data_IF_233016477050
#
_entry.id   IF_233016477050
#
_cell.length_a   1.000
_cell.length_b   1.000
_cell.length_c   1.000
_cell.angle_alpha   90.00
_cell.angle_beta   90.00
_cell.angle_gamma   90.00
#
_symmetry.space_group_name_H-M   'P 1'
#
loop_
_entity.id
_entity.type
_entity.pdbx_description
1 polymer ?
#
# COMPACT_ATOMS: atom_id res chain seq x y z
N UNK A 1 11.89 -23.88 65.52
CA UNK A 1 12.16 -23.62 64.16
C UNK A 1 12.14 -24.47 63.08
N UNK A 2 11.07 -24.34 62.72
CA UNK A 2 10.97 -25.64 61.13
C UNK A 2 11.83 -25.13 59.90
N UNK A 3 12.66 -25.81 59.49
CA UNK A 3 13.58 -25.94 58.31
C UNK A 3 12.60 -26.09 57.00
N UNK A 4 12.25 -25.74 56.53
CA UNK A 4 11.62 -25.65 55.12
C UNK A 4 12.99 -26.22 54.24
N UNK A 5 12.81 -27.28 53.84
CA UNK A 5 13.71 -28.02 52.89
C UNK A 5 13.48 -27.75 51.48
N UNK A 6 13.59 -26.74 50.41
CA UNK A 6 13.10 -26.30 49.57
C UNK A 6 14.25 -27.56 48.45
N UNK A 7 13.55 -28.03 47.82
CA UNK A 7 13.99 -28.62 47.06
C UNK A 7 13.95 -28.11 45.50
N UNK A 8 15.23 -27.74 45.19
CA UNK A 8 15.10 -27.04 44.04
C UNK A 8 15.46 -27.98 43.06
N UNK A 9 14.39 -28.58 42.09
CA UNK A 9 14.42 -28.88 40.96
C UNK A 9 14.91 -28.81 39.74
N UNK A 10 16.50 -29.15 39.19
CA UNK A 10 17.03 -28.31 38.02
C UNK A 10 16.07 -29.34 36.77
N UNK A 11 16.27 -28.97 35.93
CA UNK A 11 15.83 -29.35 34.43
C UNK A 11 16.54 -30.41 34.23
N UNK A 12 16.63 -31.19 33.35
CA UNK A 12 17.56 -32.42 33.07
C UNK A 12 17.75 -31.91 31.22
N UNK A 13 18.51 -32.56 30.88
CA UNK A 13 19.35 -31.84 29.42
C UNK A 13 18.17 -32.83 28.59
N UNK A 14 17.80 -33.54 28.81
CA UNK A 14 16.59 -34.65 27.76
C UNK A 14 15.39 -33.68 27.64
N UNK A 15 14.92 -32.94 28.84
CA UNK A 15 13.73 -31.95 29.00
C UNK A 15 14.24 -30.99 27.72
N UNK A 16 15.15 -30.50 28.34
CA UNK A 16 15.36 -29.26 27.28
C UNK A 16 15.55 -29.19 25.92
N UNK A 17 16.34 -30.27 25.68
CA UNK A 17 16.31 -30.97 24.28
C UNK A 17 15.13 -31.91 23.19
N UNK A 18 13.76 -31.79 24.22
CA UNK A 18 12.99 -32.54 23.54
C UNK A 18 12.13 -30.83 23.53
N UNK A 19 11.83 -30.13 24.25
CA UNK A 19 11.33 -29.14 23.95
C UNK A 19 11.84 -28.40 23.11
N UNK A 20 13.02 -27.85 23.23
CA UNK A 20 13.64 -27.18 21.73
C UNK A 20 13.25 -28.06 20.56
N UNK A 21 12.70 -29.19 20.67
CA UNK A 21 12.33 -30.10 19.33
C UNK A 21 11.09 -30.33 18.91
N UNK A 22 10.33 -30.07 20.08
CA UNK A 22 9.28 -29.66 19.58
C UNK A 22 8.48 -28.11 19.40
N UNK A 23 9.44 -27.07 20.02
CA UNK A 23 9.59 -25.57 19.45
C UNK A 23 9.54 -25.50 18.09
N UNK A 24 10.75 -26.12 17.66
CA UNK A 24 11.12 -25.99 16.19
C UNK A 24 10.11 -26.85 14.91
N UNK A 25 9.64 -27.91 15.75
CA UNK A 25 8.20 -28.81 14.70
C UNK A 25 7.22 -27.62 14.25
N UNK A 26 6.82 -27.12 15.87
CA UNK A 26 5.74 -26.25 15.72
C UNK A 26 6.03 -25.00 14.96
N UNK A 27 6.90 -24.18 14.96
CA UNK A 27 7.44 -23.27 14.49
C UNK A 27 7.01 -23.25 12.75
N UNK A 28 7.51 -24.51 12.47
CA UNK A 28 7.92 -24.25 10.79
C UNK A 28 6.05 -24.57 10.33
N UNK A 29 5.06 -25.59 11.25
CA UNK A 29 3.93 -25.80 11.08
C UNK A 29 3.24 -23.91 10.69
N UNK A 30 3.56 -23.31 11.39
CA UNK A 30 3.16 -22.32 11.79
C UNK A 30 3.11 -21.12 10.64
N UNK A 31 4.75 -21.39 10.26
CA UNK A 31 4.95 -20.27 8.86
C UNK A 31 4.49 -20.63 7.89
N UNK A 32 4.35 -21.86 7.77
CA UNK A 32 3.83 -22.62 6.52
C UNK A 32 2.03 -21.90 6.73
N UNK A 33 1.66 -22.22 7.63
CA UNK A 33 0.21 -22.38 7.56
C UNK A 33 0.09 -20.44 7.67
N UNK A 34 0.53 -19.86 8.11
CA UNK A 34 0.20 -18.23 8.03
C UNK A 34 0.14 -17.59 6.87
N UNK A 35 1.69 -18.17 6.40
CA UNK A 35 1.71 -17.61 5.06
C UNK A 35 1.90 -16.43 5.16
N UNK A 36 3.00 -15.67 5.42
CA UNK A 36 3.17 -13.87 6.20
C UNK A 36 3.44 -13.09 4.91
N UNK A 37 4.06 -14.09 4.06
CA UNK A 37 4.11 -13.22 2.69
C UNK A 37 3.16 -12.93 1.73
N UNK A 38 1.70 -13.58 1.80
CA UNK A 38 0.61 -12.90 1.64
C UNK A 38 0.01 -12.61 2.12
N UNK A 39 -0.11 -12.47 3.88
CA UNK A 39 -1.10 -11.52 4.22
C UNK A 39 -0.20 -9.91 4.39
N UNK A 40 0.87 -9.99 4.23
CA UNK A 40 1.83 -8.93 4.06
C UNK A 40 1.17 -7.90 3.02
N UNK A 41 1.35 -8.31 1.66
CA UNK A 41 0.57 -8.23 0.67
C UNK A 41 -0.70 -7.87 0.47
N UNK A 42 -1.48 -8.33 1.46
CA UNK A 42 -2.85 -8.25 1.69
C UNK A 42 -3.08 -6.61 2.22
N UNK A 43 -2.12 -6.56 3.38
CA UNK A 43 -2.52 -5.64 4.05
C UNK A 43 -2.11 -4.26 3.51
N UNK A 44 -0.89 -4.60 2.28
CA UNK A 44 -0.70 -3.32 1.38
C UNK A 44 -1.72 -2.97 0.37
N UNK A 45 -2.30 -4.15 -0.32
CA UNK A 45 -3.11 -4.03 -1.00
C UNK A 45 -4.22 -3.11 -0.60
N UNK A 46 -4.81 -3.55 0.90
CA UNK A 46 -6.18 -2.86 1.38
C UNK A 46 -5.69 -1.49 1.97
N UNK A 47 -4.30 -0.95 2.05
CA UNK A 47 -3.89 0.39 1.94
C UNK A 47 -4.20 1.37 1.07
N UNK A 48 -3.34 0.36 -0.47
CA UNK A 48 -3.54 1.26 -1.74
C UNK A 48 -4.83 1.33 -2.17
N UNK A 49 -6.02 0.64 -1.75
CA UNK A 49 -7.28 0.84 -1.64
C UNK A 49 -7.77 2.33 -1.03
N UNK A 50 -7.44 1.87 -0.14
CA UNK A 50 -7.82 3.50 0.66
C UNK A 50 -7.19 4.44 -0.07
N UNK A 51 -6.41 4.74 -0.09
CA UNK A 51 -4.86 5.52 -1.05
C UNK A 51 -5.99 6.07 -2.33
N UNK A 52 -6.32 5.25 -3.80
CA UNK A 52 -6.96 5.20 -4.55
C UNK A 52 -8.12 6.09 -4.49
N UNK A 53 -9.26 5.59 -3.48
CA UNK A 53 -10.42 6.11 -3.03
C UNK A 53 -10.13 7.58 -2.50
N UNK A 54 -9.35 7.76 -1.73
CA UNK A 54 -9.18 9.07 -1.14
C UNK A 54 -8.95 10.10 -2.59
N UNK A 55 -7.63 10.08 -3.06
CA UNK A 55 -6.98 10.28 -4.50
C UNK A 55 -8.27 10.85 -5.75
N UNK A 56 -8.81 9.18 -5.52
CA UNK A 56 -10.50 9.60 -6.34
C UNK A 56 -11.43 10.84 -5.45
N UNK A 57 -11.96 10.56 -4.48
CA UNK A 57 -12.84 11.20 -4.04
C UNK A 57 -12.21 13.16 -3.76
N UNK A 58 -11.10 13.04 -3.51
CA UNK A 58 -10.25 14.39 -3.41
C UNK A 58 -10.71 15.25 -5.05
N UNK A 59 -10.01 14.42 -5.91
CA UNK A 59 -10.66 14.98 -7.45
C UNK A 59 -12.05 15.06 -7.66
N UNK A 60 -12.42 14.08 -7.37
CA UNK A 60 -14.81 14.94 -7.40
C UNK A 60 -14.45 15.94 -6.44
N UNK A 61 -14.55 15.96 -5.47
CA UNK A 61 -14.20 16.89 -4.56
C UNK A 61 -13.98 18.64 -5.13
N UNK A 62 -12.65 18.35 -5.78
CA UNK A 62 -12.05 19.48 -6.59
C UNK A 62 -13.16 19.94 -7.84
N UNK A 63 -13.28 19.24 -8.37
CA UNK A 63 -14.70 18.92 -9.85
C UNK A 63 -15.79 20.04 -9.14
N UNK A 64 -16.47 19.48 -7.95
CA UNK A 64 -17.55 20.02 -7.34
C UNK A 64 -17.19 21.39 -7.26
N UNK A 65 -16.45 21.71 -7.04
CA UNK A 65 -15.87 23.40 -6.36
C UNK A 65 -15.54 24.14 -7.41
N UNK A 66 -15.01 23.66 -8.90
CA UNK A 66 -14.43 24.23 -9.63
C UNK A 66 -15.43 24.01 -10.83
N UNK A 67 -16.61 24.26 -10.63
CA UNK A 67 -18.07 23.98 -11.47
C UNK A 67 -17.66 22.73 -12.86
N UNK A 68 -17.39 22.21 -12.12
CA UNK A 68 -17.07 20.40 -13.22
C UNK A 68 -15.67 20.51 -14.44
N UNK A 69 -15.27 21.91 -13.70
CA UNK A 69 -12.94 21.84 -14.69
C UNK A 69 -12.51 20.50 -13.49
N UNK A 70 -11.99 19.53 -14.35
CA UNK A 70 -10.86 18.70 -14.13
C UNK A 70 -9.50 19.36 -13.76
N UNK A 71 -8.95 18.68 -12.38
CA UNK A 71 -7.39 19.40 -12.39
C UNK A 71 -6.28 19.54 -13.27
N UNK A 72 -5.89 20.31 -13.75
CA UNK A 72 -4.81 20.64 -14.61
C UNK A 72 -3.58 19.44 -14.97
N UNK A 73 -3.78 19.27 -16.24
CA UNK A 73 -3.20 18.16 -16.51
C UNK A 73 -3.09 16.56 -16.36
N UNK A 74 -4.48 16.40 -15.84
CA UNK A 74 -5.37 14.98 -15.97
C UNK A 74 -5.73 14.81 -17.29
N UNK A 75 -5.53 13.89 -18.15
CA UNK A 75 -6.21 13.61 -19.51
C UNK A 75 -6.29 12.37 -19.91
N UNK A 76 -7.22 11.97 -21.45
CA UNK A 76 -7.05 10.61 -21.97
C UNK A 76 -5.64 9.83 -21.96
N UNK A 77 -4.38 10.39 -21.48
CA UNK A 77 -3.32 9.55 -21.25
C UNK A 77 -3.06 9.27 -19.47
N UNK A 78 -2.55 7.98 -19.31
CA UNK A 78 -2.44 7.71 -17.96
C UNK A 78 -1.29 8.19 -17.49
N UNK A 79 -1.44 8.94 -16.61
CA UNK A 79 -0.04 9.97 -15.77
C UNK A 79 0.21 9.11 -14.62
N UNK A 80 1.36 9.11 -14.17
CA UNK A 80 1.50 8.65 -12.83
C UNK A 80 1.77 9.68 -11.76
N UNK A 81 1.17 9.69 -10.85
CA UNK A 81 1.08 11.10 -9.96
C UNK A 81 2.23 11.06 -9.13
N UNK A 82 3.09 12.27 -8.84
CA UNK A 82 4.13 12.58 -8.26
C UNK A 82 4.89 13.85 -8.29
N UNK A 83 6.31 14.26 -8.55
CA UNK A 83 6.80 15.33 -8.62
C UNK A 83 7.70 15.38 -9.74
N UNK A 84 8.03 13.85 -9.82
CA UNK A 84 8.92 13.65 -10.39
C UNK A 84 9.46 14.23 -12.65
N UNK A 85 10.44 14.80 -12.42
CA UNK A 85 10.69 15.28 -13.95
C UNK A 85 10.86 14.40 -15.02
N UNK A 86 11.28 12.97 -14.41
CA UNK A 86 11.68 11.42 -15.21
C UNK A 86 11.12 10.29 -14.52
N UNK A 87 10.90 9.35 -15.04
CA UNK A 87 10.23 7.87 -13.95
C UNK A 87 8.65 7.73 -13.99
N UNK A 88 8.15 8.73 -14.56
CA UNK A 88 6.87 8.50 -14.19
C UNK A 88 5.99 6.98 -14.85
N UNK A 89 7.13 6.27 -15.74
CA UNK A 89 6.44 5.11 -16.75
C UNK A 89 6.36 4.01 -15.37
N UNK A 90 6.33 4.31 -14.23
CA UNK A 90 5.90 2.45 -13.60
C UNK A 90 4.79 2.58 -13.05
N UNK A 91 4.02 3.77 -13.62
CA UNK A 91 2.55 3.44 -13.75
C UNK A 91 1.83 2.78 -14.98
N UNK A 92 2.65 3.30 -16.27
CA UNK A 92 2.49 2.61 -17.50
C UNK A 92 3.30 3.71 -18.30
N UNK A 93 3.59 3.00 -19.81
CA UNK A 93 4.67 3.69 -20.38
C UNK A 93 4.58 4.88 -21.51
N UNK A 94 3.61 5.81 -21.16
CA UNK A 94 2.95 6.98 -21.65
C UNK A 94 3.33 7.93 -21.40
N UNK A 95 3.88 8.59 -19.95
CA UNK A 95 4.49 9.97 -19.94
C UNK A 95 5.24 9.87 -19.00
N UNK A 96 6.98 10.45 -19.42
CA UNK A 96 7.86 10.14 -18.96
C UNK A 96 7.98 11.07 -17.60
N UNK A 97 6.59 12.28 -17.34
CA UNK A 97 6.86 13.13 -16.69
C UNK A 97 5.96 12.77 -15.56
N UNK A 98 6.24 13.05 -14.56
CA UNK A 98 4.78 13.09 -13.55
C UNK A 98 3.71 13.98 -13.38
N UNK A 99 2.64 13.69 -13.26
CA UNK A 99 1.79 14.72 -12.77
C UNK A 99 1.39 15.08 -11.16
N UNK A 100 1.74 16.42 -11.03
CA UNK A 100 1.80 16.96 -9.70
C UNK A 100 0.54 17.64 -9.30
N UNK A 101 -0.85 16.59 -8.28
CA UNK A 101 -1.49 17.07 -7.87
C UNK A 101 -1.66 17.92 -6.61
N UNK A 102 -0.38 17.63 -5.94
CA UNK A 102 -0.47 18.17 -4.01
C UNK A 102 -0.55 19.21 -3.99
N UNK A 103 -0.23 20.07 -4.79
CA UNK A 103 -1.08 21.76 -4.53
C UNK A 103 -2.56 22.09 -5.22
N UNK A 104 -2.70 21.48 -5.79
CA UNK A 104 -4.28 21.87 -6.43
C UNK A 104 -5.21 20.73 -5.34
N UNK A 105 -4.66 19.41 -5.03
CA UNK A 105 -5.63 19.01 -4.41
C UNK A 105 -5.39 19.13 -2.56
N UNK A 106 -4.64 20.04 -1.86
CA UNK A 106 -4.09 20.20 -0.95
C UNK A 106 -5.63 20.69 0.20
N UNK A 107 -6.49 21.40 -0.53
CA UNK A 107 -7.67 21.80 0.60
C UNK A 107 -8.50 20.52 0.53
N UNK A 108 -8.59 19.62 -0.33
CA UNK A 108 -9.30 17.97 -0.44
C UNK A 108 -8.77 16.73 0.24
N UNK A 109 -7.38 17.18 0.21
CA UNK A 109 -6.36 15.76 0.75
C UNK A 109 -5.23 16.47 1.57
N UNK A 110 -5.11 15.77 2.80
CA UNK A 110 -4.06 16.35 3.01
C UNK A 110 -2.75 16.16 3.21
N UNK A 111 -2.49 15.37 2.53
CA UNK A 111 -0.97 14.68 1.87
C UNK A 111 -1.09 13.79 0.79
N UNK A 112 -0.89 14.27 -0.42
CA UNK A 112 0.08 12.88 -1.62
C UNK A 112 -0.33 11.12 -0.93
N UNK A 113 -1.05 9.97 -0.73
CA UNK A 113 -1.06 9.11 -0.71
C UNK A 113 0.43 8.80 -1.78
N UNK A 114 1.48 7.50 -1.28
CA UNK A 114 2.52 6.96 -1.68
C UNK A 114 2.22 5.84 -1.37
N UNK A 115 2.40 4.80 -2.26
CA UNK A 115 2.80 3.59 -2.15
C UNK A 115 3.83 3.04 -1.41
N UNK A 116 2.79 2.10 -0.39
CA UNK A 116 4.02 1.75 1.01
C UNK A 116 4.76 0.24 0.94
N UNK A 117 5.49 -0.04 -0.63
CA UNK A 117 6.63 -0.28 -0.21
C UNK A 117 7.79 -0.19 -1.53
N UNK A 118 6.71 0.97 -2.68
CA UNK A 118 8.08 1.25 -3.29
C UNK A 118 7.90 2.98 -3.75
N UNK A 119 6.74 3.56 -3.10
CA UNK A 119 6.31 4.73 -3.64
C UNK A 119 6.85 5.94 -2.38
N UNK A 120 7.35 6.98 -3.42
CA UNK A 120 8.32 8.02 -2.79
C UNK A 120 7.36 9.34 -3.61
N UNK A 121 7.29 10.21 -2.86
CA UNK A 121 6.95 11.50 -3.35
C UNK A 121 7.17 11.94 -4.62
N UNK A 122 8.27 11.96 -5.49
CA UNK A 122 8.71 11.46 -6.61
C UNK A 122 7.64 10.83 -7.48
N UNK A 123 7.76 9.75 -7.05
CA UNK A 123 7.21 8.54 -7.98
C UNK A 123 6.25 7.90 -7.02
N UNK A 124 4.99 8.33 -6.67
CA UNK A 124 4.05 7.27 -5.70
C UNK A 124 3.61 6.36 -5.85
N UNK A 125 3.76 5.49 -7.83
CA UNK A 125 3.15 4.74 -7.94
C UNK A 125 1.50 4.39 -8.32
N UNK A 126 0.71 5.78 -7.93
CA UNK A 126 -0.47 5.99 -8.08
C UNK A 126 -0.58 6.54 -9.57
N UNK A 127 -1.84 6.54 -10.15
CA UNK A 127 -1.78 7.06 -11.69
C UNK A 127 -3.28 7.69 -11.34
N UNK A 128 -3.48 8.00 -12.73
CA UNK A 128 -4.65 8.62 -13.30
C UNK A 128 -5.12 9.21 -14.72
N UNK A 129 -6.30 8.89 -15.11
CA UNK A 129 -6.64 8.68 -16.42
C UNK A 129 -8.25 9.47 -16.19
N UNK A 130 -8.37 10.21 -17.14
CA UNK A 130 -9.98 11.04 -17.58
C UNK A 130 -10.19 10.13 -18.72
N UNK A 131 -11.32 9.31 -19.19
CA UNK A 131 -11.77 8.65 -20.55
C UNK A 131 -12.63 9.87 -20.58
N UNK A 132 -13.20 9.47 -22.35
CA UNK A 132 -13.65 10.41 -23.41
C UNK A 132 -14.90 11.12 -22.37
N UNK A 133 -15.27 11.10 -21.43
CA UNK A 133 -17.03 11.11 -20.97
C UNK A 133 -16.42 12.26 -19.32
N UNK A 134 -15.31 12.06 -18.93
CA UNK A 134 -14.71 12.67 -18.01
C UNK A 134 -14.87 11.72 -16.68
N UNK A 135 -15.39 10.09 -16.74
CA UNK A 135 -15.10 9.70 -15.68
C UNK A 135 -13.46 9.03 -15.43
N UNK A 136 -13.24 9.61 -14.07
CA UNK A 136 -11.86 9.73 -13.78
C UNK A 136 -11.74 8.24 -12.95
N UNK A 137 -10.70 7.76 -13.60
CA UNK A 137 -10.06 6.45 -13.00
C UNK A 137 -8.38 6.50 -12.58
N UNK A 138 -8.48 5.99 -11.14
CA UNK A 138 -7.19 5.75 -10.43
C UNK A 138 -6.62 4.85 -10.07
N UNK A 139 -5.80 4.43 -10.20
CA UNK A 139 -4.69 3.03 -10.65
C UNK A 139 -4.11 2.76 -9.66
N UNK A 140 -3.62 1.84 -8.92
CA UNK A 140 -2.42 1.59 -8.08
C UNK A 140 -1.72 0.35 -8.68
N UNK A 141 -0.36 1.17 -9.29
CA UNK A 141 0.70 0.48 -9.97
C UNK A 141 1.36 -0.70 -9.61
N UNK A 142 1.53 -1.20 -8.47
CA UNK A 142 2.29 -1.21 -7.70
C UNK A 142 1.22 -2.87 -6.89
N UNK A 143 0.40 -3.02 -7.52
CA UNK A 143 -0.72 -4.13 -6.89
C UNK A 143 -0.01 -5.66 -6.80
N UNK A 144 -0.08 -6.02 -5.17
CA UNK A 144 0.45 -7.47 -5.07
C UNK A 144 -0.25 -8.73 -5.49
N UNK A 145 -0.01 -9.44 -5.60
CA UNK A 145 -0.40 -11.07 -5.83
C UNK A 145 -1.18 -10.90 -7.57
N UNK A 146 -0.80 -10.43 -8.26
CA UNK A 146 -1.74 -10.15 -9.28
C UNK A 146 -3.10 -9.63 -9.68
N UNK A 147 -3.30 -8.76 -8.53
CA UNK A 147 -4.50 -7.99 -7.91
C UNK A 147 -4.19 -6.74 -8.68
N UNK A 148 -5.56 -6.01 -9.51
CA UNK A 148 -5.74 -5.08 -9.55
C UNK A 148 -6.61 -4.39 -8.90
N UNK A 149 -5.72 -2.91 -8.43
CA UNK A 149 -6.42 -2.33 -7.35
C UNK A 149 -6.40 -0.83 -8.54
N UNK A 150 -8.13 -0.35 -8.61
CA UNK A 150 -8.54 0.89 -9.38
C UNK A 150 -10.06 0.93 -9.12
N UNK A 151 -10.00 2.34 -8.98
CA UNK A 151 -11.25 3.24 -8.70
C UNK A 151 -11.97 3.96 -9.65
N UNK A 152 -13.31 3.73 -10.27
CA UNK A 152 -13.37 4.71 -11.37
C UNK A 152 -14.84 5.61 -10.93
N UNK A 153 -15.23 6.41 -11.49
CA UNK A 153 -16.16 7.69 -11.14
C UNK A 153 -16.49 9.13 -11.71
#
# INVERSE_FOLDING_TARGET
MRKNNNINKGFTLIELLLVISIISVLATVVLVALDPVTRFADARNSRRWGDVNSILTAIHEYIVDNDGSLPSGISTTEKQLGTCSSGGTSCAEADPICLDLSTTLEKYLKSMPVDPKDGTEETTKYSVVADSNNIITVKACSAELSETIQVSR
#
